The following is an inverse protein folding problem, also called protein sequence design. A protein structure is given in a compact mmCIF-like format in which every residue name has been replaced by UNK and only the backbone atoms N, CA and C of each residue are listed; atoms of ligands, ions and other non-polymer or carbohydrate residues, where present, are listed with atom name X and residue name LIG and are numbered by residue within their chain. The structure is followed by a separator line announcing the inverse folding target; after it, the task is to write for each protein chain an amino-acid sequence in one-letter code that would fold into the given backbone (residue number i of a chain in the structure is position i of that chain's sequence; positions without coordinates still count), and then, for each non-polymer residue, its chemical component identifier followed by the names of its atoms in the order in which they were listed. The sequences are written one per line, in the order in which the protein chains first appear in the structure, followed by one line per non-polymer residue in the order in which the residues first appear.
data_IF_294645576283
#
_entry.id   IF_294645576283
#
_cell.length_a   1.000
_cell.length_b   1.000
_cell.length_c   1.000
_cell.angle_alpha   90.00
_cell.angle_beta   90.00
_cell.angle_gamma   90.00
#
_symmetry.space_group_name_H-M   'P 1'
#
loop_
_entity.id
_entity.type
_entity.pdbx_description
1 polymer ?
#
# COMPACT_ATOMS: atom_id res chain seq x y z
N UNK A 1 -7.23 14.97 -27.23
CA UNK A 1 -8.12 13.92 -27.54
C UNK A 1 -6.95 13.26 -26.34
N UNK A 2 -8.32 11.89 -25.94
CA UNK A 2 -7.49 11.05 -25.02
C UNK A 2 -6.73 10.49 -25.78
N UNK A 3 -5.79 9.73 -24.83
CA UNK A 3 -5.28 8.49 -25.65
C UNK A 3 -5.58 6.93 -24.49
N UNK A 4 -4.92 5.94 -24.97
CA UNK A 4 -4.93 4.71 -24.62
C UNK A 4 -3.22 4.21 -24.31
N UNK A 5 -2.99 3.27 -22.82
CA UNK A 5 -2.07 2.65 -22.40
C UNK A 5 -2.60 1.47 -22.29
N UNK A 6 -1.34 0.61 -22.88
CA UNK A 6 -2.00 -1.02 -22.37
C UNK A 6 -1.04 -1.18 -21.16
N UNK A 7 -2.36 -1.68 -20.35
CA UNK A 7 -1.57 -2.72 -19.14
C UNK A 7 -1.67 -3.74 -18.99
N UNK A 8 -0.86 -4.38 -18.09
CA UNK A 8 -0.66 -6.16 -18.26
C UNK A 8 -1.84 -6.57 -17.54
N UNK A 9 -2.33 -5.90 -16.67
CA UNK A 9 -3.31 -6.21 -15.23
C UNK A 9 -4.58 -5.87 -15.91
N UNK A 10 -4.80 -4.61 -16.83
CA UNK A 10 -5.96 -4.09 -16.85
C UNK A 10 -6.32 -3.76 -18.31
N UNK A 11 -5.66 -4.65 -19.08
CA UNK A 11 -5.89 -4.01 -20.40
C UNK A 11 -5.96 -2.41 -20.95
N UNK A 12 -6.64 -2.35 -21.66
CA UNK A 12 -6.59 -0.61 -21.85
C UNK A 12 -6.99 0.46 -21.14
N UNK A 13 -6.37 1.52 -20.84
CA UNK A 13 -6.12 2.71 -19.41
C UNK A 13 -6.48 3.60 -20.06
N UNK A 14 -7.51 4.70 -20.16
CA UNK A 14 -7.76 5.82 -20.62
C UNK A 14 -7.31 6.95 -19.82
N UNK A 15 -6.45 7.57 -21.04
CA UNK A 15 -5.69 8.90 -20.24
C UNK A 15 -6.59 9.99 -20.79
N UNK A 16 -7.01 11.18 -20.09
CA UNK A 16 -7.36 12.42 -20.21
C UNK A 16 -6.65 13.55 -20.61
N UNK A 17 -6.67 14.28 -21.41
CA UNK A 17 -5.62 15.67 -21.04
C UNK A 17 -4.98 16.32 -20.00
N UNK A 18 -5.85 16.44 -18.75
CA UNK A 18 -5.45 16.82 -17.79
C UNK A 18 -4.79 15.29 -17.24
N UNK A 19 -4.69 14.11 -17.16
CA UNK A 19 -3.68 12.95 -16.55
C UNK A 19 -2.89 12.83 -17.31
N UNK A 20 -2.72 13.13 -18.65
CA UNK A 20 -1.46 13.50 -19.52
C UNK A 20 -0.78 14.57 -18.76
N UNK A 21 -1.02 16.08 -18.68
CA UNK A 21 -0.30 16.69 -18.05
C UNK A 21 0.51 16.64 -17.17
N UNK A 22 -0.41 15.91 -15.82
CA UNK A 22 0.20 15.28 -14.78
C UNK A 22 1.30 14.06 -15.16
N UNK A 23 1.06 13.13 -16.08
CA UNK A 23 1.93 12.25 -16.04
C UNK A 23 2.93 12.60 -17.24
N UNK A 24 3.36 13.79 -17.77
CA UNK A 24 4.54 14.54 -18.21
C UNK A 24 5.23 15.22 -17.54
N UNK A 25 5.23 15.07 -16.16
CA UNK A 25 5.91 15.76 -15.53
C UNK A 25 7.15 15.27 -14.82
N UNK A 26 8.38 15.69 -14.51
CA UNK A 26 8.99 14.77 -13.95
C UNK A 26 8.96 14.17 -12.35
N UNK A 27 8.17 14.84 -11.64
CA UNK A 27 7.39 14.31 -10.46
C UNK A 27 6.76 12.76 -10.47
N UNK A 28 6.21 12.80 -11.38
CA UNK A 28 5.03 11.91 -12.22
C UNK A 28 6.35 10.72 -12.48
N UNK A 29 7.26 10.81 -13.78
CA UNK A 29 7.77 10.00 -14.58
C UNK A 29 8.72 9.88 -13.19
N UNK A 30 9.18 9.92 -12.20
CA UNK A 30 10.08 9.77 -11.52
C UNK A 30 9.71 8.36 -10.96
N UNK A 31 8.03 8.46 -10.88
CA UNK A 31 7.72 6.90 -10.46
C UNK A 31 7.75 5.37 -10.77
N UNK A 32 8.62 5.52 -12.66
CA UNK A 32 9.42 4.88 -13.12
C UNK A 32 11.04 4.05 -12.67
N UNK A 33 11.49 5.01 -11.66
CA UNK A 33 12.40 4.64 -10.77
C UNK A 33 12.60 4.65 -9.71
N UNK A 34 11.01 4.09 -9.06
CA UNK A 34 10.22 3.06 -8.04
C UNK A 34 9.78 2.08 -8.05
N UNK A 35 10.51 0.94 -7.64
CA UNK A 35 9.88 -0.47 -7.57
C UNK A 35 8.71 -0.46 -6.73
N UNK A 36 7.70 -0.52 -7.60
CA UNK A 36 6.71 -1.13 -6.10
C UNK A 36 6.82 -2.01 -5.17
N UNK A 37 7.69 -2.75 -5.18
CA UNK A 37 8.28 -3.86 -4.32
C UNK A 37 9.63 -3.69 -3.79
N UNK A 38 9.85 -2.54 -3.50
CA UNK A 38 11.55 -2.54 -3.39
C UNK A 38 12.70 -3.06 -3.58
N UNK A 39 12.83 -4.00 -2.46
CA UNK A 39 14.10 -5.08 -2.31
C UNK A 39 13.51 -6.73 -3.20
N UNK A 40 12.15 -6.88 -3.20
CA UNK A 40 11.64 -8.52 -3.02
C UNK A 40 11.85 -8.76 -4.95
N UNK A 41 12.46 -8.02 -5.92
CA UNK A 41 13.22 -8.45 -7.03
C UNK A 41 14.48 -9.11 -7.35
N UNK A 42 14.81 -9.06 -5.55
CA UNK A 42 16.03 -10.08 -5.19
C UNK A 42 16.33 -11.07 -5.05
N UNK A 43 14.44 -11.70 -5.08
CA UNK A 43 14.34 -12.76 -4.23
C UNK A 43 13.02 -13.37 -5.73
N UNK A 44 12.37 -12.58 -6.27
CA UNK A 44 11.21 -12.90 -7.48
C UNK A 44 11.77 -12.09 -8.63
N UNK A 45 12.40 -12.31 -9.37
CA UNK A 45 13.00 -12.16 -10.15
C UNK A 45 12.40 -10.54 -11.57
N UNK A 46 11.02 -11.64 -11.68
CA UNK A 46 10.23 -10.44 -12.15
C UNK A 46 9.04 -9.32 -11.60
N UNK A 47 9.34 -9.37 -10.66
CA UNK A 47 9.06 -8.55 -9.91
C UNK A 47 9.55 -7.09 -10.11
N UNK A 48 9.88 -6.36 -10.57
CA UNK A 48 10.40 -5.41 -11.46
C UNK A 48 9.25 -4.08 -11.69
N UNK A 49 8.37 -4.14 -11.31
CA UNK A 49 7.20 -3.27 -11.55
C UNK A 49 7.31 -2.36 -11.29
N UNK A 50 6.93 -0.94 -11.54
CA UNK A 50 6.93 0.19 -10.86
C UNK A 50 5.71 0.94 -10.23
N UNK A 51 5.84 2.26 -9.42
CA UNK A 51 4.80 2.87 -8.89
C UNK A 51 3.91 3.51 -10.26
N UNK A 52 4.85 3.56 -11.08
CA UNK A 52 4.23 4.53 -12.36
C UNK A 52 2.89 3.47 -12.93
N UNK A 53 3.12 2.43 -13.56
CA UNK A 53 2.10 1.58 -13.73
C UNK A 53 1.21 0.97 -12.78
N UNK A 54 1.77 1.09 -11.36
CA UNK A 54 0.49 0.97 -10.59
C UNK A 54 -0.48 2.06 -10.53
N UNK A 55 -0.07 3.30 -10.09
CA UNK A 55 -0.54 4.56 -10.42
C UNK A 55 -1.80 4.80 -11.29
N UNK A 56 -0.99 4.01 -12.34
CA UNK A 56 -2.28 4.12 -13.69
C UNK A 56 -3.32 3.37 -13.53
N UNK A 57 -2.95 2.04 -12.50
CA UNK A 57 -3.62 1.01 -12.62
C UNK A 57 -4.73 1.36 -11.47
N UNK A 58 -4.32 2.07 -10.37
CA UNK A 58 -4.93 3.07 -9.33
C UNK A 58 -5.90 4.06 -10.08
N UNK A 59 -5.49 4.73 -10.87
CA UNK A 59 -6.26 5.97 -11.84
C UNK A 59 -7.72 4.98 -12.31
N UNK A 60 -7.31 4.49 -12.98
CA UNK A 60 -8.25 3.54 -13.74
C UNK A 60 -9.68 2.87 -12.73
N UNK A 61 -9.17 2.16 -11.70
CA UNK A 61 -9.87 1.43 -11.11
C UNK A 61 -10.53 2.55 -10.72
N UNK A 62 -10.35 3.50 -10.19
CA UNK A 62 -10.67 4.54 -9.41
C UNK A 62 -12.10 5.09 -10.04
N UNK A 63 -11.69 5.51 -11.12
CA UNK A 63 -12.67 5.99 -12.45
C UNK A 63 -13.68 4.75 -12.88
N UNK A 64 -13.26 3.70 -12.61
CA UNK A 64 -14.77 2.53 -12.65
C UNK A 64 -15.67 2.85 -11.47
N UNK A 65 -14.65 2.68 -10.42
CA UNK A 65 -15.63 2.58 -8.84
C UNK A 65 -16.40 3.98 -9.12
N UNK A 66 -16.10 4.99 -9.26
CA UNK A 66 -16.88 6.19 -8.76
C UNK A 66 -17.86 6.19 -10.06
N UNK A 67 -17.70 6.02 -11.18
CA UNK A 67 -18.67 5.88 -12.43
C UNK A 67 -20.32 4.77 -12.07
N UNK A 68 -19.82 4.05 -11.41
CA UNK A 68 -20.61 2.81 -10.69
C UNK A 68 -21.45 3.53 -9.79
N UNK A 69 -20.84 3.87 -8.67
CA UNK A 69 -21.23 4.80 -7.58
C UNK A 69 -22.10 5.96 -8.04
N UNK A 70 -22.01 6.68 -8.52
CA UNK A 70 -22.48 8.22 -9.47
C UNK A 70 -23.47 7.36 -10.18
N UNK A 71 -23.52 6.77 -10.87
CA UNK A 71 -24.64 6.05 -11.36
C UNK A 71 -25.54 5.52 -10.83
N UNK A 72 -25.37 4.84 -10.05
CA UNK A 72 -26.26 4.32 -8.79
C UNK A 72 -26.83 5.30 -8.45
N UNK A 73 -26.46 5.93 -7.78
CA UNK A 73 -27.42 7.06 -7.08
C UNK A 73 -28.20 7.56 -7.49
N UNK A 74 -27.61 7.96 -9.07
CA UNK A 74 -28.32 8.60 -10.21
C UNK A 74 -30.05 8.30 -9.90
N UNK A 75 -30.06 6.68 -10.19
CA UNK A 75 -31.21 5.97 -10.59
C UNK A 75 -32.00 5.59 -9.71
N UNK A 76 -31.28 6.14 -8.24
CA UNK A 76 -32.05 5.68 -7.02
C UNK A 76 -32.46 7.10 -6.23
N UNK A 77 -32.77 7.84 -7.17
CA UNK A 77 -33.04 9.33 -6.31
C UNK A 77 -31.90 9.00 -5.19
N UNK A 78 -31.09 8.92 -4.68
CA UNK A 78 -30.59 9.35 -3.46
C UNK A 78 -30.60 10.77 -2.70
N UNK A 79 -30.79 11.33 -1.82
CA UNK A 79 -30.56 12.35 -1.27
C UNK A 79 -29.54 13.30 -1.61
N UNK A 80 -29.66 14.92 -1.95
CA UNK A 80 -28.85 15.53 -2.77
C UNK A 80 -27.77 15.45 -1.60
N UNK A 81 -27.99 15.82 -0.36
CA UNK A 81 -27.13 15.73 0.69
C UNK A 81 -25.58 14.39 0.36
N UNK A 82 -25.95 13.33 -0.44
CA UNK A 82 -24.82 12.17 -0.62
C UNK A 82 -24.10 13.27 -1.72
N UNK A 83 -24.56 13.88 -2.48
CA UNK A 83 -23.96 14.65 -3.56
C UNK A 83 -23.13 15.84 -3.58
N UNK A 84 -23.43 16.37 -1.85
CA UNK A 84 -22.90 17.93 -1.60
C UNK A 84 -21.57 17.66 -2.09
N UNK A 85 -20.44 16.20 -2.43
CA UNK A 85 -19.31 16.73 -2.55
C UNK A 85 -18.68 16.15 -4.16
N UNK A 86 -20.39 16.03 -4.79
CA UNK A 86 -19.83 15.96 -6.25
C UNK A 86 -20.04 17.40 -6.77
N UNK A 87 -18.92 17.65 -7.56
CA UNK A 87 -19.23 18.79 -8.68
C UNK A 87 -20.24 19.33 -9.79
N UNK A 88 -20.13 17.78 -10.54
CA UNK A 88 -20.46 17.33 -11.77
C UNK A 88 -20.01 15.98 -12.20
N UNK A 89 -20.91 14.92 -12.63
CA UNK A 89 -21.09 13.69 -12.82
C UNK A 89 -19.29 13.47 -13.28
N UNK A 90 -19.38 13.70 -14.71
CA UNK A 90 -17.81 14.07 -15.20
C UNK A 90 -16.45 13.90 -15.24
N UNK A 91 -16.85 15.39 -14.29
CA UNK A 91 -15.82 16.02 -13.44
C UNK A 91 -15.22 15.41 -12.17
N UNK A 92 -16.23 15.16 -11.04
CA UNK A 92 -16.31 14.22 -9.91
C UNK A 92 -15.49 12.99 -10.55
N UNK A 93 -15.67 12.06 -11.56
CA UNK A 93 -14.63 10.80 -12.20
C UNK A 93 -13.57 11.10 -12.33
N UNK A 94 -12.94 12.28 -13.08
CA UNK A 94 -12.11 12.74 -13.63
C UNK A 94 -10.92 13.00 -12.39
N UNK A 95 -11.32 13.62 -11.20
CA UNK A 95 -11.04 13.99 -10.12
C UNK A 95 -10.60 12.79 -9.49
N UNK A 96 -11.45 11.70 -9.21
CA UNK A 96 -11.23 10.08 -8.49
C UNK A 96 -10.04 9.82 -9.05
N UNK A 97 -10.00 10.18 -10.65
CA UNK A 97 -8.88 9.55 -11.62
C UNK A 97 -7.22 9.90 -11.21
N UNK A 98 -7.57 11.45 -11.22
CA UNK A 98 -6.90 11.93 -10.45
C UNK A 98 -5.79 11.67 -9.43
N UNK A 99 -6.78 11.46 -8.56
CA UNK A 99 -6.48 11.52 -6.85
C UNK A 99 -5.58 9.96 -6.94
N UNK A 100 -6.31 8.65 -7.80
CA UNK A 100 -5.63 7.67 -7.73
C UNK A 100 -4.33 7.50 -8.51
N UNK A 101 -4.19 8.53 -9.18
CA UNK A 101 -2.98 8.55 -10.35
C UNK A 101 -1.60 9.59 -9.58
N UNK A 102 -2.37 10.45 -8.26
CA UNK A 102 -0.93 10.65 -7.55
C UNK A 102 -1.21 10.10 -6.52
N UNK A 103 -1.92 9.41 -5.97
CA UNK A 103 -1.54 8.77 -4.37
C UNK A 103 -0.06 8.58 -4.40
N UNK A 104 0.53 7.93 -4.83
CA UNK A 104 1.87 7.51 -4.90
C UNK A 104 3.32 8.42 -4.89
N UNK A 105 2.96 9.40 -5.39
CA UNK A 105 4.05 10.40 -5.92
C UNK A 105 4.91 10.64 -5.05
N UNK A 106 4.60 10.80 -3.37
CA UNK A 106 5.31 10.87 -2.44
C UNK A 106 6.21 9.87 -1.75
N UNK A 107 6.12 8.48 -2.48
CA UNK A 107 7.37 7.15 -1.94
C UNK A 107 8.78 8.06 -2.34
N UNK A 108 9.52 7.59 -1.14
CA UNK A 108 10.49 7.49 -1.52
C UNK A 108 11.37 6.53 -2.37
N UNK A 109 12.57 6.26 -2.53
CA UNK A 109 13.66 5.03 -2.90
C UNK A 109 13.04 3.77 -1.85
N UNK A 110 13.00 2.46 -2.53
CA UNK A 110 12.37 1.49 -2.00
C UNK A 110 11.19 1.31 -1.15
N UNK A 111 10.42 2.36 -1.56
CA UNK A 111 8.66 2.53 -1.09
C UNK A 111 8.41 2.41 0.53
N UNK A 112 7.93 1.81 0.87
CA UNK A 112 7.54 1.69 2.42
C UNK A 112 8.87 1.55 3.46
N UNK A 113 10.40 1.22 2.32
CA UNK A 113 11.57 0.77 3.18
C UNK A 113 12.03 2.37 3.73
N UNK A 114 11.97 3.07 2.79
CA UNK A 114 11.89 4.90 3.07
C UNK A 114 11.29 4.88 4.56
N UNK A 115 10.23 5.17 4.31
CA UNK A 115 9.03 5.75 5.35
C UNK A 115 9.48 4.96 6.47
N UNK A 116 9.38 4.09 6.28
CA UNK A 116 9.56 3.00 7.66
C UNK A 116 11.00 2.97 8.50
N UNK A 117 11.94 3.28 7.91
CA UNK A 117 13.42 3.16 8.23
C UNK A 117 14.55 4.14 8.11
N UNK A 118 14.40 5.09 7.05
CA UNK A 118 14.98 6.15 6.32
C UNK A 118 14.84 7.55 6.74
N UNK A 119 13.26 7.54 6.99
CA UNK A 119 12.54 8.79 6.84
C UNK A 119 12.62 9.47 8.38
N UNK A 120 12.80 10.77 9.16
CA UNK A 120 12.49 11.22 10.10
C UNK A 120 10.62 11.18 10.65
N UNK A 121 11.03 11.03 11.92
CA UNK A 121 9.36 10.77 12.32
C UNK A 121 9.01 12.42 12.55
N UNK A 122 9.33 13.10 12.15
CA UNK A 122 8.86 14.61 12.19
C UNK A 122 8.41 15.00 10.81
N UNK A 123 9.05 14.44 9.76
CA UNK A 123 9.07 14.14 8.46
C UNK A 123 7.63 13.79 7.79
N UNK A 124 6.73 14.49 6.95
CA UNK A 124 5.25 13.64 6.48
C UNK A 124 5.51 12.53 6.01
N UNK A 125 4.37 11.48 6.11
CA UNK A 125 4.36 10.58 5.42
C UNK A 125 3.95 10.42 3.70
N UNK A 126 4.12 9.46 3.14
CA UNK A 126 4.31 9.35 1.78
C UNK A 126 2.56 10.23 1.38
N UNK A 127 1.91 9.37 1.69
CA UNK A 127 0.77 10.05 1.30
C UNK A 127 0.62 11.71 1.49
N UNK A 128 1.10 11.90 2.83
CA UNK A 128 0.68 13.51 2.92
C UNK A 128 2.14 14.49 2.04
N UNK A 129 3.20 14.54 2.10
CA UNK A 129 4.28 14.52 1.30
C UNK A 129 3.60 14.58 -0.50
N UNK A 130 2.69 13.09 -0.93
CA UNK A 130 3.00 13.48 -1.89
C UNK A 130 1.44 14.73 -2.38
N UNK A 131 0.45 14.77 -1.35
CA UNK A 131 -0.21 15.81 -1.61
C UNK A 131 0.27 17.34 -1.50
N UNK A 132 1.40 17.54 -1.07
CA UNK A 132 2.41 18.53 -1.02
C UNK A 132 3.01 18.75 -2.27
N UNK A 133 3.79 17.82 -2.92
CA UNK A 133 3.88 17.60 -3.80
C UNK A 133 3.30 18.03 -5.43
N UNK A 134 2.17 17.60 -5.07
CA UNK A 134 0.97 17.59 -6.09
C UNK A 134 0.61 18.68 -6.16
N UNK A 135 -0.26 19.75 -5.20
CA UNK A 135 -0.42 21.02 -4.67
C UNK A 135 0.79 22.14 -5.52
N UNK A 136 1.87 21.69 -5.01
CA UNK A 136 3.43 22.42 -6.25
C UNK A 136 3.39 22.63 -7.44
N UNK A 137 2.86 21.31 -8.01
CA UNK A 137 2.89 20.79 -9.62
C UNK A 137 1.62 21.47 -10.19
N UNK A 138 0.61 22.04 -9.46
CA UNK A 138 -0.66 22.39 -9.98
C UNK A 138 -0.07 24.30 -10.79
N UNK A 139 0.25 24.79 -9.94
CA UNK A 139 1.04 26.23 -10.44
C UNK A 139 2.36 25.88 -11.31
N UNK A 140 3.35 25.37 -10.97
CA UNK A 140 4.49 24.90 -11.66
C UNK A 140 3.87 24.54 -12.94
N UNK A 141 3.18 24.02 -13.07
CA UNK A 141 2.63 23.56 -14.50
C UNK A 141 1.43 23.66 -15.34
N UNK A 142 1.01 24.97 -14.59
CA UNK A 142 -0.04 25.46 -14.98
C UNK A 142 -1.50 24.15 -14.99
N UNK A 143 -1.31 23.61 -14.17
CA UNK A 143 -2.64 22.42 -14.62
C UNK A 143 -4.35 23.35 -14.16
N UNK A 144 -4.99 22.95 -15.40
CA UNK A 144 -6.53 23.04 -15.42
C UNK A 144 -7.14 22.71 -13.94
N UNK A 145 -6.70 23.33 -12.59
CA UNK A 145 -7.25 22.93 -12.11
C UNK A 145 -7.98 23.67 -10.59
N UNK A 146 -8.80 23.98 -10.20
CA UNK A 146 -9.71 25.06 -9.15
C UNK A 146 -8.97 24.95 -7.71
N UNK A 147 -9.09 25.59 -6.77
CA UNK A 147 -7.98 25.63 -5.39
C UNK A 147 -9.07 24.68 -4.75
N UNK A 148 -10.54 24.21 -5.32
CA UNK A 148 -11.56 23.39 -5.08
C UNK A 148 -11.46 21.96 -5.14
N UNK A 149 -11.25 22.02 -6.69
CA UNK A 149 -10.68 20.31 -6.81
C UNK A 149 -9.44 19.65 -6.46
N UNK A 150 -8.33 20.80 -5.95
CA UNK A 150 -7.17 20.07 -5.78
C UNK A 150 -7.24 20.11 -4.41
N UNK A 151 -8.14 20.42 -3.47
CA UNK A 151 -8.53 20.15 -2.11
C UNK A 151 -8.92 18.82 -2.24
N UNK A 152 -10.31 18.99 -2.97
CA UNK A 152 -11.07 17.26 -3.26
C UNK A 152 -9.91 16.43 -3.31
N UNK A 153 -9.11 16.05 -4.59
CA UNK A 153 -7.73 15.29 -4.61
C UNK A 153 -7.25 15.06 -3.46
N UNK A 154 -6.68 15.98 -2.95
CA UNK A 154 -5.84 15.92 -1.72
C UNK A 154 -6.43 14.98 -0.78
N UNK A 155 -8.17 15.54 -0.22
CA UNK A 155 -8.46 15.19 0.78
C UNK A 155 -8.79 13.31 0.26
N UNK A 156 -9.27 13.48 -1.09
CA UNK A 156 -9.26 11.80 -1.22
C UNK A 156 -8.35 10.64 -0.87
N UNK A 157 -7.10 11.34 -1.12
CA UNK A 157 -6.11 10.26 -0.19
C UNK A 157 -5.66 10.64 1.18
N UNK A 158 -5.59 11.51 1.60
CA UNK A 158 -5.61 12.02 3.11
C UNK A 158 -6.98 12.10 3.90
N UNK A 159 -8.17 11.58 3.97
CA UNK A 159 -9.05 11.93 4.00
C UNK A 159 -9.06 12.19 5.81
N UNK A 160 -9.85 13.64 5.75
CA UNK A 160 -10.29 14.06 7.43
C UNK A 160 -11.22 13.51 8.23
N UNK A 161 -11.32 13.68 9.17
CA UNK A 161 -11.22 12.69 10.46
C UNK A 161 -12.74 12.57 9.80
N UNK A 162 -13.48 13.76 9.92
CA UNK A 162 -15.15 14.18 9.93
C UNK A 162 -15.20 13.50 8.22
N UNK A 163 -14.49 12.82 7.32
CA UNK A 163 -15.17 12.92 6.23
C UNK A 163 -14.57 11.20 5.73
N UNK A 164 -14.01 10.59 6.80
CA UNK A 164 -13.72 9.13 6.45
C UNK A 164 -14.49 8.28 6.11
N UNK A 165 -16.01 8.84 6.64
CA UNK A 165 -16.88 7.57 6.27
C UNK A 165 -17.87 7.75 5.23
N UNK A 166 -17.74 9.12 4.42
CA UNK A 166 -18.23 9.40 3.20
C UNK A 166 -17.77 8.95 2.06
N UNK A 167 -18.45 8.31 0.93
CA UNK A 167 -18.45 6.87 -0.30
C UNK A 167 -17.34 7.53 -0.40
N UNK A 168 -17.34 9.05 -1.34
CA UNK A 168 -15.93 9.27 -2.05
C UNK A 168 -14.59 9.20 -1.70
N UNK A 169 -14.45 9.35 -0.22
CA UNK A 169 -12.95 9.63 0.27
C UNK A 169 -12.68 8.26 0.61
N UNK A 170 -13.42 7.25 0.52
CA UNK A 170 -13.69 5.39 0.41
C UNK A 170 -13.38 5.00 -0.49
N UNK A 171 -13.41 5.62 -1.56
CA UNK A 171 -12.84 5.43 -2.79
C UNK A 171 -10.96 4.73 -3.24
N UNK A 172 -10.41 6.07 -2.85
CA UNK A 172 -8.71 5.48 -2.72
C UNK A 172 -8.12 5.28 -1.23
N UNK A 173 -9.03 5.24 -0.78
CA UNK A 173 -8.60 5.19 0.54
C UNK A 173 -8.85 5.17 1.60
N UNK A 174 -9.44 3.73 1.80
CA UNK A 174 -10.94 3.37 2.63
C UNK A 174 -10.31 2.91 4.04
N UNK A 175 -10.21 4.59 5.14
CA UNK A 175 -10.21 3.89 6.55
C UNK A 175 -11.51 3.29 7.34
N UNK A 176 -12.01 3.18 6.80
CA UNK A 176 -13.43 2.04 7.41
C UNK A 176 -13.13 1.01 7.62
N UNK A 177 -13.47 0.16 6.17
CA UNK A 177 -13.19 -0.58 6.42
C UNK A 177 -11.81 -1.48 4.95
N UNK A 178 -11.20 -0.84 4.95
CA UNK A 178 -10.17 -0.76 3.55
C UNK A 178 -10.09 -1.79 2.69
N UNK A 179 -11.46 -1.79 2.16
CA UNK A 179 -11.46 -2.23 0.77
C UNK A 179 -11.60 -0.74 -0.34
N UNK A 180 -10.18 -1.06 -0.97
CA UNK A 180 -9.85 0.47 -1.46
C UNK A 180 -9.47 0.01 -2.96
N UNK A 181 -9.70 0.62 -4.26
CA UNK A 181 -8.77 0.73 -5.30
C UNK A 181 -7.60 -0.08 -5.30
N UNK A 182 -6.77 0.96 -4.17
CA UNK A 182 -4.95 1.02 -4.31
C UNK A 182 -5.02 -0.63 -4.13
N UNK A 183 -5.37 -1.20 -3.12
CA UNK A 183 -5.67 -2.44 -2.80
C UNK A 183 -6.07 -3.42 -3.50
N UNK A 184 -6.64 -3.15 -4.54
CA UNK A 184 -7.32 -4.01 -5.46
C UNK A 184 -6.17 -3.81 -6.71
N UNK A 185 -5.78 -2.47 -7.07
CA UNK A 185 -4.38 -2.74 -7.82
C UNK A 185 -3.29 -3.78 -7.57
N UNK A 186 -2.75 -3.14 -6.36
CA UNK A 186 -1.74 -3.89 -6.00
C UNK A 186 -1.70 -4.97 -5.54
N UNK A 187 -2.95 -5.69 -5.27
CA UNK A 187 -3.06 -6.94 -4.77
C UNK A 187 -2.71 -8.24 -6.30
N UNK A 188 -3.35 -7.24 -6.90
CA UNK A 188 -3.60 -8.09 -8.83
C UNK A 188 -2.17 -8.00 -9.91
N UNK A 189 -1.17 -6.88 -9.06
CA UNK A 189 -0.12 -6.50 -9.95
C UNK A 189 1.03 -6.96 -9.58
N UNK A 190 0.95 -7.34 -8.13
CA UNK A 190 1.63 -7.98 -7.62
C UNK A 190 1.72 -9.35 -7.46
N UNK A 191 0.55 -10.51 -7.68
CA UNK A 191 0.44 -10.92 -7.66
C UNK A 191 1.19 -12.15 -9.71
N UNK A 192 0.89 -10.87 -10.51
CA UNK A 192 0.66 -10.75 -11.68
C UNK A 192 2.57 -10.78 -11.45
N UNK A 193 3.30 -10.27 -11.37
CA UNK A 193 4.46 -10.08 -11.22
C UNK A 193 5.32 -10.67 -10.46
N UNK A 194 4.75 -11.16 -9.62
CA UNK A 194 5.79 -12.41 -9.00
C UNK A 194 5.10 -14.03 -9.27
N UNK A 195 4.44 -13.61 -10.07
CA UNK A 195 4.17 -15.46 -10.99
C UNK A 195 3.15 -16.06 -9.68
N UNK A 196 2.47 -15.51 -8.57
CA UNK A 196 2.16 -16.30 -7.32
C UNK A 196 0.35 -16.69 -8.43
N UNK A 197 -0.16 -17.44 -8.44
CA UNK A 197 -1.50 -17.90 -8.82
C UNK A 197 -2.49 -18.46 -7.35
N UNK A 198 -2.54 -17.33 -6.77
CA UNK A 198 -3.34 -17.11 -5.65
C UNK A 198 -4.41 -15.28 -5.56
N UNK A 199 -4.02 -14.63 -6.56
CA UNK A 199 -4.73 -13.44 -6.96
C UNK A 199 -5.52 -14.05 -7.26
N UNK A 200 -7.21 -13.02 -7.34
CA UNK A 200 -8.42 -12.69 -7.41
C UNK A 200 -8.85 -12.01 -8.41
N UNK A 201 -10.32 -12.16 -9.03
CA UNK A 201 -10.44 -10.91 -9.88
C UNK A 201 -11.41 -10.29 -9.05
N UNK A 202 -11.26 -8.86 -9.05
CA UNK A 202 -11.92 -8.28 -7.65
C UNK A 202 -12.94 -7.38 -8.70
N UNK A 203 -12.96 -7.01 -10.22
CA UNK A 203 -13.88 -6.12 -10.61
C UNK A 203 -15.23 -5.88 -10.13
N UNK A 204 -15.84 -7.19 -9.68
CA UNK A 204 -17.19 -7.59 -9.34
C UNK A 204 -17.01 -6.30 -7.64
N UNK A 205 -16.19 -6.09 -6.77
CA UNK A 205 -16.30 -5.49 -5.87
C UNK A 205 -16.33 -3.86 -6.05
N UNK A 206 -15.75 -3.57 -7.49
CA UNK A 206 -16.09 -2.31 -8.11
C UNK A 206 -17.34 -2.04 -8.44
N UNK A 207 -18.03 -2.69 -9.44
CA UNK A 207 -19.05 -2.65 -9.78
C UNK A 207 -20.61 -3.19 -9.73
N UNK A 208 -20.17 -4.27 -8.30
CA UNK A 208 -21.52 -3.90 -7.60
C UNK A 208 -21.88 -3.63 -6.42
N UNK A 209 -20.57 -2.84 -5.70
CA UNK A 209 -20.71 -2.30 -4.55
C UNK A 209 -22.01 -1.03 -4.80
N UNK A 210 -22.25 -0.66 -3.67
CA UNK A 210 -23.50 0.89 -3.24
C UNK A 210 -23.78 1.26 -2.28
N UNK A 211 -24.22 2.56 -2.36
CA UNK A 211 -23.57 3.71 -1.68
C UNK A 211 -25.04 3.81 -0.78
N UNK A 212 -25.65 3.33 0.11
CA UNK A 212 -26.04 3.36 1.09
C UNK A 212 -26.29 4.05 2.40
N UNK A 213 -27.30 4.86 2.91
CA UNK A 213 -27.68 5.79 3.72
C UNK A 213 -27.68 4.53 5.06
N UNK A 214 -27.28 4.67 5.99
CA UNK A 214 -27.91 3.77 7.42
C UNK A 214 -28.53 5.05 7.86
N UNK A 215 -29.97 5.03 8.68
CA UNK A 215 -30.18 5.71 9.69
C UNK A 215 -29.59 5.99 10.48
N UNK A 216 -28.38 5.02 11.11
CA UNK A 216 -27.56 4.95 12.25
C UNK A 216 -26.56 6.37 11.77
N UNK A 217 -26.19 6.68 10.63
CA UNK A 217 -24.76 7.04 10.55
C UNK A 217 -25.42 8.03 9.32
N UNK A 218 -25.27 9.65 9.43
CA UNK A 218 -25.64 10.29 8.77
C UNK A 218 -24.64 10.16 7.52
N UNK A 219 -24.48 9.76 6.85
CA UNK A 219 -22.55 9.02 6.09
C UNK A 219 -23.21 8.26 5.57
N UNK A 220 -23.40 8.54 3.84
CA UNK A 220 -23.59 7.55 2.97
C UNK A 220 -21.87 6.83 2.70
N UNK A 221 -22.59 5.33 2.92
CA UNK A 221 -20.82 4.57 2.77
C UNK A 221 -20.87 3.84 1.56
N UNK A 222 -19.61 3.04 1.32
CA UNK A 222 -19.90 2.24 0.31
C UNK A 222 -19.93 0.65 0.78
N UNK A 223 -21.02 0.01 0.31
CA UNK A 223 -21.08 -1.37 0.73
C UNK A 223 -21.47 -1.87 -0.74
N UNK A 224 -21.56 -3.79 -0.08
CA UNK A 224 -21.47 -4.44 -1.18
C UNK A 224 -22.73 -5.63 -0.97
N UNK A 225 -23.29 -6.28 -1.92
CA UNK A 225 -23.92 -7.31 -2.11
C UNK A 225 -23.41 -8.47 -1.09
N UNK A 226 -24.13 -9.05 -0.20
CA UNK A 226 -23.74 -10.35 0.64
C UNK A 226 -23.44 -11.57 -0.28
N UNK A 227 -23.63 -11.60 -1.20
CA UNK A 227 -23.26 -12.66 -2.48
C UNK A 227 -21.35 -12.07 -2.63
N UNK A 228 -21.35 -11.49 -2.38
CA UNK A 228 -19.53 -11.31 -2.32
C UNK A 228 -18.41 -11.43 -1.14
N UNK A 229 -19.39 -11.68 0.07
CA UNK A 229 -18.72 -11.56 1.22
C UNK A 229 -17.52 -12.63 1.66
N UNK A 230 -17.52 -13.97 0.19
CA UNK A 230 -16.54 -14.56 0.40
C UNK A 230 -15.00 -14.22 -0.77
N UNK A 231 -15.63 -13.42 -1.85
CA UNK A 231 -14.55 -12.55 -2.18
C UNK A 231 -13.80 -11.11 -1.21
N UNK A 232 -14.52 -10.78 -0.71
CA UNK A 232 -14.10 -10.05 -0.27
C UNK A 232 -12.99 -10.40 1.04
N UNK A 233 -13.42 -11.59 1.90
CA UNK A 233 -12.45 -12.80 2.27
C UNK A 233 -11.18 -12.74 1.86
N UNK A 234 -11.47 -13.13 0.60
CA UNK A 234 -10.39 -13.60 -0.33
C UNK A 234 -9.38 -12.49 -0.55
N UNK A 235 -9.98 -11.35 -0.59
CA UNK A 235 -9.05 -10.28 -0.70
C UNK A 235 -8.06 -10.05 0.41
N UNK A 236 -8.86 -9.88 1.31
CA UNK A 236 -7.68 -9.84 2.51
C UNK A 236 -7.00 -10.58 2.90
N UNK A 237 -6.93 -12.33 2.55
CA UNK A 237 -6.67 -13.44 2.74
C UNK A 237 -5.30 -13.03 1.44
N UNK A 238 -5.49 -12.81 0.33
CA UNK A 238 -4.40 -13.16 -0.60
C UNK A 238 -3.41 -11.80 -0.26
N UNK A 239 -4.18 -10.35 0.68
CA UNK A 239 -2.85 -9.45 1.25
C UNK A 239 -2.23 -10.05 1.97
N UNK A 240 -2.48 -10.77 2.81
CA UNK A 240 -2.10 -11.67 4.18
C UNK A 240 -0.89 -12.50 3.75
N UNK A 241 -1.13 -13.01 2.67
CA UNK A 241 -0.22 -14.16 2.05
C UNK A 241 1.26 -13.58 1.72
N UNK A 242 0.69 -12.41 0.53
CA UNK A 242 1.59 -11.48 0.10
C UNK A 242 2.67 -11.11 0.69
N UNK A 243 1.91 -10.35 1.78
CA UNK A 243 2.49 -10.06 2.98
C UNK A 243 3.67 -11.01 3.82
N UNK A 244 3.46 -12.30 3.69
CA UNK A 244 3.75 -13.33 4.95
C UNK A 244 5.12 -14.00 3.99
N UNK A 245 4.41 -14.25 2.38
CA UNK A 245 5.53 -14.88 1.82
C UNK A 245 6.44 -14.35 0.81
N UNK A 246 6.16 -12.49 0.31
CA UNK A 246 6.77 -11.78 -0.62
C UNK A 246 7.29 -10.87 -0.01
N UNK A 247 6.43 -9.84 0.47
CA UNK A 247 6.79 -8.26 0.85
C UNK A 247 7.98 -8.67 1.88
N UNK A 248 7.90 -9.56 3.18
CA UNK A 248 8.28 -9.54 4.35
C UNK A 248 9.14 -11.31 4.13
N UNK A 249 9.57 -11.76 2.82
CA UNK A 249 10.36 -12.60 2.88
C UNK A 249 11.41 -12.47 3.45
N UNK A 250 12.22 -13.65 4.18
CA UNK A 250 13.83 -13.34 5.00
C UNK A 250 14.76 -13.11 4.45
N UNK A 251 14.87 -13.53 2.98
CA UNK A 251 15.86 -13.01 2.16
C UNK A 251 15.77 -11.35 2.03
N UNK A 252 14.64 -11.01 1.32
CA UNK A 252 14.07 -9.61 1.47
C UNK A 252 14.81 -9.16 2.42
N UNK A 253 14.70 -8.97 3.51
CA UNK A 253 14.32 -8.55 4.93
C UNK A 253 16.01 -8.07 4.81
N UNK A 254 16.72 -9.34 4.70
CA UNK A 254 18.56 -9.16 4.86
C UNK A 254 18.79 -8.41 3.91
N UNK A 255 18.60 -8.03 2.29
CA UNK A 255 18.89 -6.92 1.78
C UNK A 255 18.40 -5.65 2.01
N UNK A 256 17.12 -5.48 2.51
CA UNK A 256 16.81 -4.20 2.66
C UNK A 256 18.05 -3.58 4.44
N UNK A 257 18.66 -4.38 5.16
CA UNK A 257 19.59 -3.72 5.86
C UNK A 257 20.74 -3.26 5.21
N UNK A 258 20.77 -3.79 4.42
CA UNK A 258 22.23 -2.64 3.83
C UNK A 258 21.71 -1.46 2.87
N UNK A 259 20.52 -2.36 2.16
CA UNK A 259 20.34 -0.78 1.55
C UNK A 259 19.20 0.34 2.52
N UNK A 260 19.07 0.03 3.39
CA UNK A 260 18.62 1.77 4.61
C UNK A 260 20.28 2.20 4.85
N UNK A 261 20.96 1.51 5.70
CA UNK A 261 22.36 2.52 5.30
C UNK A 261 22.64 3.26 4.56
N UNK A 262 22.95 2.84 2.79
CA UNK A 262 23.41 3.19 1.89
C UNK A 262 21.84 4.47 1.69
N UNK A 263 20.86 4.59 1.91
CA UNK A 263 19.52 5.34 1.62
C UNK A 263 19.86 6.52 2.84
N UNK A 264 20.31 6.16 4.14
CA UNK A 264 20.64 7.22 5.70
C UNK A 264 22.13 7.81 4.81
N UNK A 265 22.87 7.38 4.49
CA UNK A 265 23.98 7.91 3.86
C UNK A 265 23.88 9.05 2.88
N UNK A 266 23.05 8.70 1.67
CA UNK A 266 22.72 9.17 1.01
C UNK A 266 21.86 10.56 1.31
N UNK A 267 21.09 10.29 2.09
CA UNK A 267 20.27 11.45 3.13
C UNK A 267 20.98 12.31 3.90
N UNK A 268 21.89 11.96 4.29
CA UNK A 268 22.92 12.67 5.23
C UNK A 268 23.59 13.60 4.54
N UNK A 269 24.08 13.49 3.13
CA UNK A 269 24.73 14.45 2.20
C UNK A 269 23.67 15.16 1.68
N UNK A 270 22.72 15.55 2.46
CA UNK A 270 21.15 16.39 1.42
C UNK A 270 21.19 16.24 0.20
N UNK A 271 20.61 14.62 -0.13
CA UNK A 271 20.14 14.03 -1.77
C UNK A 271 19.03 14.78 -1.41
N UNK A 272 18.38 15.78 -2.90
CA UNK A 272 17.20 16.58 -2.95
C UNK A 272 15.88 14.97 -2.84
N UNK A 273 15.16 15.09 -2.26
CA UNK A 273 13.95 14.15 -2.13
C UNK A 273 13.60 13.59 -3.49
N UNK A 274 13.24 14.27 -4.41
CA UNK A 274 12.88 14.29 -5.40
C UNK A 274 14.00 13.75 -6.78
N UNK A 275 14.97 13.78 -5.96
CA UNK A 275 16.25 13.17 -7.12
C UNK A 275 16.66 11.51 -6.66
N UNK A 276 15.79 10.80 -5.57
CA UNK A 276 15.84 10.44 -4.42
C UNK A 276 15.72 9.09 -5.21
N UNK A 277 16.14 7.99 -6.06
CA UNK A 277 15.24 7.04 -6.73
C UNK A 277 15.32 5.74 -6.20
N UNK A 278 15.29 4.19 -6.15
CA UNK A 278 16.36 3.47 -6.21
C UNK A 278 17.43 3.38 -7.07
N UNK A 279 18.12 3.75 -7.70
CA UNK A 279 19.22 3.73 -8.52
C UNK A 279 20.47 3.80 -8.23
N UNK A 280 20.16 4.84 -6.74
CA UNK A 280 21.20 5.42 -5.76
C UNK A 280 21.67 4.11 -5.25
N UNK A 281 20.93 3.00 -4.95
CA UNK A 281 21.36 1.37 -4.35
C UNK A 281 22.66 1.01 -5.63
N UNK A 282 22.23 1.24 -6.81
CA UNK A 282 22.76 0.07 -7.73
C UNK A 282 24.00 1.39 -8.42
N UNK A 283 23.90 2.33 -8.18
CA UNK A 283 24.47 3.64 -9.00
C UNK A 283 26.16 3.51 -8.03
N UNK A 284 27.00 3.31 -9.18
CA UNK A 284 28.44 3.20 -7.95
C UNK A 284 29.32 4.67 -8.03
N UNK A 285 28.70 5.80 -7.65
CA UNK A 285 28.64 7.69 -7.97
C UNK A 285 29.57 7.95 -6.91
N UNK A 286 29.59 6.42 -5.75
CA UNK A 286 29.72 7.49 -4.52
C UNK A 286 31.28 5.86 -3.69
N UNK A 287 31.75 6.34 -2.93
CA UNK A 287 33.23 5.02 -2.60
C UNK A 287 32.62 4.59 -1.29
N UNK A 288 31.89 5.88 -0.81
CA UNK A 288 31.71 6.19 0.61
C UNK A 288 30.67 4.79 1.07
N UNK A 289 29.74 4.25 0.34
CA UNK A 289 29.06 2.66 0.53
C UNK A 289 29.74 1.72 -0.97
N UNK A 290 30.52 1.74 -1.58
CA UNK A 290 30.61 1.08 -1.99
C UNK A 290 31.44 -0.36 -1.99
N UNK A 291 31.62 -0.69 -0.95
CA UNK A 291 31.51 -2.20 0.00
C UNK A 291 30.34 -2.67 0.06
N UNK A 292 29.06 -2.12 1.11
CA UNK A 292 27.68 -2.49 1.01
C UNK A 292 26.74 -2.60 -0.50
N UNK A 293 27.36 -1.71 -1.51
CA UNK A 293 27.06 -2.27 -2.88
C UNK A 293 27.43 -3.68 -3.48
N UNK A 294 28.93 -3.99 -3.43
CA UNK A 294 29.44 -4.68 -3.98
C UNK A 294 29.07 -6.55 -2.71
N UNK A 295 28.85 -6.09 -1.29
CA UNK A 295 28.13 -7.08 -0.53
C UNK A 295 26.48 -7.43 -1.39
N UNK A 296 25.63 -6.14 -1.45
CA UNK A 296 24.37 -6.50 -2.18
C UNK A 296 24.49 -7.50 -3.47
N UNK A 297 25.59 -6.96 -4.57
CA UNK A 297 25.76 -7.52 -5.76
C UNK A 297 26.48 -8.86 -5.33
N UNK A 298 27.35 -9.31 -4.65
CA UNK A 298 27.58 -10.81 -4.62
C UNK A 298 26.95 -11.50 -3.36
N UNK A 299 25.95 -11.24 -3.28
CA UNK A 299 24.68 -11.93 -2.29
C UNK A 299 25.26 -11.92 -0.86
N UNK A 300 26.44 -11.20 -0.37
CA UNK A 300 26.83 -11.51 1.03
C UNK A 300 25.73 -10.07 2.22
N UNK A 301 24.52 -11.20 2.15
CA UNK A 301 23.97 -10.43 3.09
C UNK A 301 23.96 -11.19 4.38
N UNK A 302 23.11 -10.57 5.50
CA UNK A 302 22.69 -11.51 6.47
C UNK A 302 22.08 -12.22 6.67
N UNK A 303 22.47 -13.67 7.20
CA UNK A 303 21.92 -15.00 7.42
C UNK A 303 20.85 -15.00 8.47
N UNK A 304 19.87 -15.62 8.30
CA UNK A 304 18.38 -16.33 8.94
C UNK A 304 19.10 -17.16 10.11
N UNK A 305 19.20 -16.93 11.12
CA UNK A 305 19.74 -17.30 12.08
C UNK A 305 17.92 -18.34 12.59
N UNK A 306 16.95 -17.55 12.67
CA UNK A 306 15.73 -18.52 12.99
C UNK A 306 14.48 -17.43 12.82
N UNK A 307 13.35 -18.02 12.90
CA UNK A 307 12.11 -17.35 12.73
C UNK A 307 11.39 -17.98 13.99
N UNK A 308 10.25 -17.31 14.56
CA UNK A 308 9.13 -17.59 15.32
C UNK A 308 8.00 -17.01 14.83
N UNK A 309 6.97 -17.10 15.60
CA UNK A 309 5.69 -16.69 15.43
C UNK A 309 5.05 -16.59 16.71
N UNK A 310 4.50 -14.81 16.82
CA UNK A 310 3.74 -14.80 18.21
C UNK A 310 2.70 -13.91 17.75
N UNK A 311 1.90 -14.38 19.04
CA UNK A 311 0.31 -13.47 18.99
C UNK A 311 1.00 -11.68 19.21
N UNK A 312 0.09 -11.09 19.33
CA UNK A 312 -0.22 -9.33 19.20
C UNK A 312 0.22 -9.11 20.62
N UNK A 313 -0.42 -9.91 21.40
CA UNK A 313 -0.84 -9.92 22.73
C UNK A 313 0.66 -10.40 23.38
N UNK A 314 1.44 -11.63 23.27
CA UNK A 314 2.15 -11.79 23.81
C UNK A 314 4.05 -10.99 23.15
N UNK A 315 3.55 -10.50 21.98
CA UNK A 315 4.50 -9.05 21.73
C UNK A 315 4.34 -8.00 22.10
N UNK A 316 3.11 -7.68 22.33
CA UNK A 316 3.03 -6.54 24.12
C UNK A 316 3.13 -6.34 25.11
N UNK A 317 2.88 -7.70 25.13
CA UNK A 317 3.84 -7.98 26.41
C UNK A 317 4.85 -7.98 27.27
N UNK A 318 5.63 -8.84 26.02
CA UNK A 318 7.11 -9.24 25.57
C UNK A 318 8.11 -7.95 25.36
N UNK A 319 7.47 -7.07 24.62
CA UNK A 319 8.48 -5.54 24.22
C UNK A 319 9.24 -4.89 25.30
N UNK A 320 8.82 -5.35 26.47
CA UNK A 320 9.95 -5.19 27.48
C UNK A 320 10.57 -5.65 27.79
N UNK A 321 10.98 -6.96 27.52
CA UNK A 321 11.99 -7.77 28.04
C UNK A 321 12.88 -8.39 26.76
N UNK A 322 12.35 -7.88 25.37
CA UNK A 322 13.04 -8.11 24.28
C UNK A 322 14.85 -7.10 23.85
N UNK A 323 14.98 -6.93 25.23
CA UNK A 323 16.33 -6.01 25.38
C UNK A 323 17.34 -7.35 25.11
N UNK A 324 17.53 -7.21 23.46
CA UNK A 324 18.86 -7.79 23.13
C UNK A 324 19.43 -8.58 24.19
N UNK A 325 20.16 -9.92 23.95
CA UNK A 325 20.94 -10.13 24.37
C UNK A 325 22.67 -9.78 24.14
N UNK A 326 22.65 -8.76 24.78
CA UNK A 326 23.76 -7.77 24.87
C UNK A 326 24.98 -8.29 24.27
N UNK A 327 25.64 -9.65 24.24
CA UNK A 327 26.36 -10.76 24.37
C UNK A 327 26.90 -11.08 22.69
N UNK A 328 25.94 -10.49 21.52
CA UNK A 328 26.54 -10.90 20.36
C UNK A 328 26.47 -9.57 19.34
N UNK A 329 27.04 -9.30 19.25
CA UNK A 329 27.35 -7.70 18.53
C UNK A 329 26.98 -7.77 16.76
N UNK A 330 26.65 -8.94 16.22
CA UNK A 330 26.29 -9.16 15.34
C UNK A 330 24.77 -9.90 14.40
N UNK A 331 24.01 -9.60 15.53
CA UNK A 331 22.69 -10.16 15.20
C UNK A 331 21.90 -8.62 14.89
N UNK A 332 21.11 -8.94 14.09
CA UNK A 332 19.70 -8.29 13.72
C UNK A 332 18.69 -9.02 14.31
N UNK A 333 18.12 -8.45 15.21
CA UNK A 333 15.98 -9.04 15.36
C UNK A 333 15.05 -8.19 14.58
N UNK A 334 14.71 -8.72 13.76
CA UNK A 334 13.35 -7.79 13.38
C UNK A 334 11.93 -8.31 13.58
N UNK A 335 11.22 -7.54 13.98
CA UNK A 335 9.70 -7.61 14.66
C UNK A 335 8.87 -7.53 13.27
N UNK A 336 8.34 -8.34 12.61
CA UNK A 336 7.19 -8.06 11.23
C UNK A 336 5.66 -8.13 12.06
N UNK A 337 5.29 -7.32 11.71
CA UNK A 337 3.07 -7.08 12.47
C UNK A 337 2.87 -7.57 11.12
N UNK A 338 2.33 -8.78 10.76
CA UNK A 338 1.40 -8.53 9.16
C UNK A 338 0.25 -9.04 9.88
N UNK A 339 -1.06 -8.83 9.12
CA UNK A 339 -2.62 -9.22 9.12
C UNK A 339 -3.10 -8.72 7.77
N UNK A 340 -4.30 -8.88 7.67
CA UNK A 340 -5.50 -8.48 6.99
C UNK A 340 -5.59 -7.18 6.30
N UNK A 341 -5.05 -6.69 7.39
CA UNK A 341 -4.95 -5.09 6.83
C UNK A 341 -3.58 -4.38 8.04
N UNK A 342 -3.54 -2.60 7.46
CA UNK A 342 -3.17 -2.39 8.37
C UNK A 342 -3.54 -1.69 9.88
N UNK A 343 -3.42 -1.09 10.87
CA UNK A 343 -4.00 -0.98 11.99
C UNK A 343 -4.20 -2.30 12.72
N UNK A 344 -5.22 -2.02 14.07
CA UNK A 344 -5.75 -2.77 14.83
C UNK A 344 -6.92 -3.54 15.31
N UNK A 345 -7.89 -2.92 14.25
CA UNK A 345 -8.85 -3.51 13.72
C UNK A 345 -9.10 -4.62 12.95
N UNK A 346 -10.19 -5.53 13.13
CA UNK A 346 -9.93 -6.42 12.12
C UNK A 346 -11.00 -5.61 10.83
N UNK A 347 -10.21 -5.56 9.57
CA UNK A 347 -11.34 -4.79 8.61
C UNK A 347 -12.18 -5.62 8.26
N UNK A 348 -12.93 -6.83 8.40
CA UNK A 348 -13.97 -7.47 7.95
C UNK A 348 -15.37 -7.02 9.08
N UNK A 349 -14.73 -6.64 10.40
CA UNK A 349 -15.81 -6.02 11.78
C UNK A 349 -16.23 -4.75 10.86
N UNK A 350 -15.87 -4.24 9.77
CA UNK A 350 -15.97 -3.12 9.63
C UNK A 350 -16.87 -2.89 8.23
N UNK A 351 -17.09 -3.86 7.47
CA UNK A 351 -17.55 -3.96 6.21
C UNK A 351 -18.95 -4.36 6.60
N UNK A 352 -19.45 -3.53 5.29
CA UNK A 352 -21.03 -3.53 5.37
C UNK A 352 -21.16 -4.19 4.28
N UNK A 353 -22.53 -5.19 4.73
CA UNK A 353 -23.04 -6.12 3.32
C UNK A 353 -25.07 -5.58 3.36
N UNK A 354 -25.33 -5.96 1.83
CA UNK A 354 -26.43 -5.62 1.27
C UNK A 354 -27.45 -7.05 1.31
N UNK A 355 -28.38 -7.56 1.59
CA UNK A 355 -29.17 -8.80 1.25
C UNK A 355 -30.10 -7.87 0.02
N UNK A 356 -31.04 -9.70 -0.47
CA UNK A 356 -31.62 -9.33 -1.89
C UNK A 356 -32.87 -8.37 -1.38
N UNK A 357 -33.36 -7.70 -0.21
CA UNK A 357 -34.00 -6.58 0.77
C UNK A 357 -33.86 -5.60 0.87
N UNK A 358 -32.24 -5.64 0.84
CA UNK A 358 -31.74 -4.17 1.23
C UNK A 358 -31.68 -3.75 2.35
N UNK A 359 -31.81 -5.07 3.51
CA UNK A 359 -31.05 -4.78 4.87
C UNK A 359 -30.02 -4.54 4.56
N UNK A 360 -28.95 -3.68 5.49
CA UNK A 360 -27.45 -3.80 6.08
C UNK A 360 -27.18 -4.84 6.95
N UNK A 361 -25.99 -5.70 6.14
CA UNK A 361 -25.30 -6.29 7.97
C UNK A 361 -23.98 -6.43 7.90
N UNK A 362 -23.46 -6.50 8.63
CA UNK A 362 -21.43 -7.12 8.96
C UNK A 362 -21.84 -8.60 8.72
N UNK A 363 -20.37 -8.54 8.23
CA UNK A 363 -19.85 -10.11 8.49
C UNK A 363 -20.22 -10.69 9.56
N UNK A 364 -20.93 -12.08 9.41
CA UNK A 364 -21.04 -13.13 10.63
C UNK A 364 -19.69 -14.09 10.63
N UNK A 365 -18.88 -14.04 11.28
CA UNK A 365 -17.85 -14.85 11.66
C UNK A 365 -18.22 -16.29 12.51
N UNK A 366 -19.30 -16.16 13.20
CA UNK A 366 -20.12 -17.07 13.65
C UNK A 366 -20.58 -18.78 12.47
N UNK A 367 -21.17 -17.96 11.57
CA UNK A 367 -21.35 -19.19 10.38
C UNK A 367 -20.03 -19.41 9.56
N UNK A 368 -19.38 -18.73 9.39
CA UNK A 368 -18.24 -19.27 8.42
C UNK A 368 -16.89 -20.01 8.91
N UNK A 369 -16.74 -21.20 8.14
CA UNK A 369 -15.68 -22.12 8.60
C UNK A 369 -14.12 -21.25 7.86
N UNK A 370 -14.93 -20.69 7.27
CA UNK A 370 -13.35 -19.79 6.37
C UNK A 370 -12.51 -18.75 6.74
N UNK A 371 -13.31 -17.69 7.72
CA UNK A 371 -13.49 -16.96 8.64
C UNK A 371 -12.77 -17.00 9.70
N UNK A 372 -11.36 -16.67 9.62
CA UNK A 372 -10.30 -16.46 10.75
C UNK A 372 -10.75 -15.77 11.95
N UNK A 373 -10.77 -16.31 13.33
CA UNK A 373 -10.74 -15.62 14.51
C UNK A 373 -9.63 -14.18 14.93
N UNK A 374 -8.37 -14.90 14.12
CA UNK A 374 -7.07 -13.95 14.50
C UNK A 374 -7.27 -13.18 13.20
N UNK A 375 -6.85 -12.08 13.12
CA UNK A 375 -6.56 -11.35 11.53
C UNK A 375 -5.00 -10.70 11.65
N UNK A 376 -4.13 -10.97 12.76
CA UNK A 376 -2.87 -10.29 13.11
C UNK A 376 -1.96 -11.55 13.47
N UNK A 377 -0.49 -11.46 13.33
CA UNK A 377 0.23 -12.12 14.17
C UNK A 377 1.86 -11.07 14.32
N UNK A 378 2.82 -11.47 15.06
CA UNK A 378 4.03 -11.00 14.57
C UNK A 378 5.26 -11.97 14.48
N UNK A 379 5.92 -12.05 13.41
CA UNK A 379 7.15 -12.65 12.92
C UNK A 379 7.82 -12.00 13.68
N UNK A 380 9.00 -13.20 14.44
CA UNK A 380 10.21 -12.55 14.89
C UNK A 380 11.39 -13.27 14.15
N UNK A 381 11.93 -12.76 13.71
CA UNK A 381 13.43 -13.19 13.07
C UNK A 381 15.18 -12.68 13.49
N UNK A 382 15.95 -13.79 13.96
CA UNK A 382 16.60 -13.02 13.99
C UNK A 382 18.18 -13.27 12.79
N UNK A 383 18.80 -12.42 12.61
CA UNK A 383 19.82 -12.64 11.68
C UNK A 383 21.11 -12.44 12.01
N UNK A 384 22.20 -13.30 11.63
CA UNK A 384 23.78 -12.92 11.71
C UNK A 384 24.52 -12.11 10.65
N UNK A 385 24.74 -11.48 11.42
CA UNK A 385 26.06 -10.15 9.92
C UNK A 385 27.27 -11.20 9.56
N UNK A 386 27.93 -12.09 10.73
CA UNK A 386 28.74 -12.28 10.52
C UNK A 386 29.05 -13.81 9.88
N UNK A 387 29.11 -14.44 9.45
CA UNK A 387 29.25 -15.76 8.81
C UNK A 387 30.08 -16.99 9.92
N UNK A 388 31.13 -16.48 10.40
CA UNK A 388 31.64 -17.42 11.12
C UNK A 388 30.92 -17.33 12.73
N UNK A 389 30.23 -17.08 12.82
CA UNK A 389 29.48 -16.76 14.18
C UNK A 389 28.01 -17.50 13.96
N UNK A 390 27.81 -17.87 13.13
CA UNK A 390 26.15 -18.53 12.33
C UNK A 390 25.75 -19.32 13.14
N UNK A 391 26.56 -20.29 13.66
CA UNK A 391 26.37 -21.78 14.74
C UNK A 391 26.19 -21.23 15.96
N UNK A 392 26.58 -20.43 16.34
CA UNK A 392 26.35 -20.34 18.02
C UNK A 392 25.07 -19.02 17.71
N UNK A 393 25.17 -17.97 16.95
CA UNK A 393 23.52 -17.49 16.82
C UNK A 393 22.59 -18.57 16.62
N UNK A 394 22.71 -19.29 15.84
CA UNK A 394 21.77 -20.54 16.05
C UNK A 394 21.14 -21.35 17.28
N UNK A 395 22.64 -21.64 18.08
CA UNK A 395 22.43 -22.40 19.77
C UNK A 395 21.72 -21.00 20.54
N UNK A 396 22.11 -19.65 20.46
CA UNK A 396 21.61 -18.80 21.61
C UNK A 396 19.92 -18.74 20.82
N UNK A 397 19.69 -18.82 19.43
CA UNK A 397 18.30 -18.73 19.22
C UNK A 397 17.69 -19.83 19.68
N UNK A 398 17.90 -20.97 20.16
CA UNK A 398 17.00 -22.37 20.37
C UNK A 398 17.01 -22.03 21.36
N UNK A 399 18.14 -21.23 22.47
CA UNK A 399 17.89 -21.16 23.98
C UNK A 399 16.92 -20.04 24.32
N UNK A 400 16.66 -19.36 23.50
CA UNK A 400 15.60 -17.87 23.61
C UNK A 400 13.97 -18.62 23.03
N UNK A 401 13.99 -19.57 22.97
CA UNK A 401 12.49 -20.24 22.16
C UNK A 401 11.99 -21.35 23.58
N UNK A 402 12.95 -21.45 24.76
CA UNK A 402 12.71 -22.19 25.63
C UNK A 402 12.59 -21.08 26.74
#
# INVERSE_FOLDING_TARGET
MSKQIYDPVHGFITITPLMQNIIDTPEFQRLRDLKQLGAVHYVYPSATHTRFEHSLGVSHLAGIMAENLIQYASLHNTPEEIYSEVINKEKTIELCRIAGLIHDIGHGPFSHLYDNQVRNHSEPEHEERGCEIFKRMVPKYKLNLTKKEVNLIVEMIVPPEEKKKIWLYQIIANKECQIDVDKIDYIQRDCYHTGLKFGGEWTRLLTQCKIINTELNANAQITWPKKLEYEIFQLFATRYRLHKQVYNHHTVKAYEYYIVHILKAAKRKNAQFLDMTDSLVTCRLHDEWRELQNKIARREIPKLVGETTISIEEHEAKVVDYTFPRTILNLIIDHIKIGFASGHVNPLDKVLLFNKVGEITGIDKSDSICLPTKHREVIVRWYNTVPSQHEEAIKEFKLSLK
#
